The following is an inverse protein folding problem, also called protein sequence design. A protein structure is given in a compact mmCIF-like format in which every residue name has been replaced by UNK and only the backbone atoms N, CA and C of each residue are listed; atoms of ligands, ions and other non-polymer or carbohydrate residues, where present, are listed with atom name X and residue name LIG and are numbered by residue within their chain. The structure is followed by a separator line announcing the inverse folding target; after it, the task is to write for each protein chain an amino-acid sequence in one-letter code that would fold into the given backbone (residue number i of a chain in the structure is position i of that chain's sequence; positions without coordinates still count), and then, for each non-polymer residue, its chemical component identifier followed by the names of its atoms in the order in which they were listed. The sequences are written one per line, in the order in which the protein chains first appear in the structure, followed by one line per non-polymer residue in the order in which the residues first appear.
data_IF_104109255249
#
_entry.id   IF_104109255249
#
_cell.length_a   1.000
_cell.length_b   1.000
_cell.length_c   1.000
_cell.angle_alpha   90.00
_cell.angle_beta   90.00
_cell.angle_gamma   90.00
#
_symmetry.space_group_name_H-M   'P 1'
#
loop_
_entity.id
_entity.type
_entity.pdbx_description
1 polymer ?
#
# COMPACT_ATOMS: atom_id res chain seq x y z
N UNK A 1 1.91 12.03 -23.93
CA UNK A 1 1.51 10.65 -23.53
C UNK A 1 1.81 10.02 -23.59
N UNK A 2 1.63 9.03 -22.38
CA UNK A 2 2.60 8.04 -21.84
C UNK A 2 3.51 8.49 -20.94
N UNK A 3 3.90 7.55 -19.28
CA UNK A 3 3.91 6.43 -19.18
C UNK A 3 3.33 6.14 -17.86
N UNK A 4 1.89 4.92 -18.21
CA UNK A 4 1.70 4.20 -17.04
C UNK A 4 2.82 4.15 -16.26
N UNK A 5 2.85 4.59 -15.32
CA UNK A 5 4.72 4.15 -13.91
C UNK A 5 3.90 2.25 -13.42
N UNK A 6 3.39 1.44 -14.36
CA UNK A 6 2.73 0.34 -13.84
C UNK A 6 3.67 -0.62 -13.14
N UNK A 7 4.72 -0.10 -12.08
CA UNK A 7 5.47 -0.43 -11.19
C UNK A 7 5.00 -1.34 -9.63
N UNK A 8 4.15 -0.75 -9.83
CA UNK A 8 2.43 -0.91 -8.77
C UNK A 8 1.86 -2.47 -9.45
N UNK A 9 2.18 -3.89 -9.11
CA UNK A 9 1.41 -4.68 -9.11
C UNK A 9 0.36 -4.73 -8.49
N UNK A 10 -0.88 -4.91 -8.75
CA UNK A 10 -1.97 -5.22 -7.53
C UNK A 10 -1.92 -6.30 -6.78
N UNK A 11 -1.10 -7.61 -6.86
CA UNK A 11 -0.64 -8.23 -6.23
C UNK A 11 0.25 -7.46 -4.73
N UNK A 12 1.04 -6.97 -4.62
CA UNK A 12 1.73 -6.22 -3.76
C UNK A 12 1.04 -5.18 -2.76
N UNK A 13 -0.28 -4.68 -3.45
CA UNK A 13 -1.56 -3.96 -2.66
C UNK A 13 -2.32 -5.24 -2.02
N UNK A 14 -2.56 -6.46 -2.99
CA UNK A 14 -3.32 -7.42 -1.97
C UNK A 14 -2.69 -7.55 -1.27
N UNK A 15 -1.27 -8.27 -1.42
CA UNK A 15 -0.25 -8.57 0.08
C UNK A 15 -0.35 -7.82 1.34
N UNK A 16 -0.31 -6.48 1.33
CA UNK A 16 0.20 -5.33 1.98
C UNK A 16 -1.46 -5.61 2.94
N UNK A 17 -2.57 -6.05 2.42
CA UNK A 17 -3.73 -5.52 3.04
C UNK A 17 -4.27 -7.20 3.35
N UNK A 18 -3.92 -8.45 2.79
CA UNK A 18 -4.11 -9.58 3.80
C UNK A 18 -3.05 -9.43 4.33
N UNK A 19 -1.77 -9.12 4.61
CA UNK A 19 -0.50 -9.14 6.04
C UNK A 19 -0.03 -7.95 5.72
N UNK A 20 -0.81 -7.01 6.19
CA UNK A 20 0.13 -6.14 6.35
C UNK A 20 0.76 -5.73 8.22
N UNK A 21 1.79 -5.11 7.80
CA UNK A 21 2.98 -4.71 9.27
C UNK A 21 1.94 -3.81 9.95
N UNK A 22 1.25 -2.89 9.18
CA UNK A 22 0.92 -2.07 10.59
C UNK A 22 -0.52 -1.60 9.61
N UNK A 23 -1.57 -1.37 10.33
CA UNK A 23 -3.15 -0.54 10.30
C UNK A 23 -3.29 0.43 11.18
N UNK A 24 -3.54 1.66 10.67
CA UNK A 24 -3.86 3.04 10.95
C UNK A 24 -5.35 3.39 10.42
N UNK A 25 -6.61 3.84 11.37
CA UNK A 25 -7.58 4.07 10.91
C UNK A 25 -7.32 5.57 10.67
N UNK A 26 -7.95 6.09 9.88
CA UNK A 26 -8.23 7.63 9.66
C UNK A 26 -9.64 8.18 9.82
N UNK A 27 -9.77 9.27 9.91
CA UNK A 27 -11.13 10.07 10.09
C UNK A 27 -11.40 10.46 8.86
N UNK A 28 -12.83 9.67 8.60
CA UNK A 28 -13.55 9.55 7.51
C UNK A 28 -13.29 8.12 6.25
N UNK A 29 -13.47 7.06 7.16
CA UNK A 29 -13.42 5.94 6.70
C UNK A 29 -12.24 5.01 5.53
N UNK A 30 -11.45 5.52 6.17
CA UNK A 30 -10.11 5.55 5.02
C UNK A 30 -9.35 4.76 6.17
N UNK A 31 -8.54 3.89 5.65
CA UNK A 31 -7.77 2.93 6.42
C UNK A 31 -6.47 2.85 5.72
N UNK A 32 -4.85 2.84 6.46
CA UNK A 32 -3.50 2.77 5.79
C UNK A 32 -3.19 1.59 6.34
N UNK A 33 -2.76 0.97 5.68
CA UNK A 33 -2.34 0.04 5.69
C UNK A 33 -1.14 -0.32 5.17
N UNK A 34 0.13 -0.46 6.02
CA UNK A 34 2.12 -0.79 5.64
C UNK A 34 2.30 -1.73 5.68
N UNK A 35 2.68 -2.50 4.28
CA UNK A 35 3.25 -3.85 4.67
C UNK A 35 4.81 -3.95 3.58
N UNK A 36 5.74 -4.74 4.04
CA UNK A 36 7.01 -4.86 3.45
C UNK A 36 6.43 -5.57 2.13
N UNK A 37 7.10 -5.36 0.82
CA UNK A 37 7.07 -5.70 -0.22
C UNK A 37 8.30 -6.43 -0.47
N UNK A 38 8.84 -7.40 -0.45
CA UNK A 38 10.09 -8.31 -0.08
C UNK A 38 11.19 -8.31 -2.23
N UNK A 39 9.74 -8.42 -3.01
CA UNK A 39 9.87 -8.24 -3.88
C UNK A 39 10.72 -6.57 -4.22
N UNK A 40 10.48 -5.98 -4.09
CA UNK A 40 10.68 -4.37 -4.33
C UNK A 40 11.74 -4.00 -3.25
N UNK A 41 12.83 -5.04 -3.19
CA UNK A 41 14.40 -5.41 -2.31
C UNK A 41 13.72 -4.86 -0.64
N UNK A 42 12.60 -5.37 -0.09
CA UNK A 42 11.89 -5.24 1.24
C UNK A 42 11.83 -3.61 1.46
N UNK A 43 11.30 -2.81 0.25
CA UNK A 43 10.58 -1.40 0.44
C UNK A 43 9.33 -2.02 1.04
N UNK A 44 9.09 -1.12 2.08
CA UNK A 44 7.73 -0.71 2.37
C UNK A 44 6.73 -0.05 1.48
N UNK A 45 5.54 -0.87 1.56
CA UNK A 45 4.59 -0.15 0.70
C UNK A 45 3.27 0.15 1.57
N UNK A 46 3.10 1.71 1.01
CA UNK A 46 1.41 2.09 1.89
C UNK A 46 0.18 2.24 1.30
N UNK A 47 -0.57 1.40 1.46
CA UNK A 47 -2.13 1.33 0.75
C UNK A 47 -3.06 1.47 1.84
N UNK A 48 -3.92 2.97 1.43
CA UNK A 48 -4.97 3.31 1.69
C UNK A 48 -6.31 2.99 0.72
N UNK A 49 -7.40 2.13 1.65
CA UNK A 49 -8.10 1.79 1.30
C UNK A 49 -9.37 2.57 1.98
N UNK A 50 -10.62 2.27 1.64
CA UNK A 50 -11.66 2.88 1.82
C UNK A 50 -12.04 2.03 3.31
N UNK A 51 -13.44 2.30 4.03
CA UNK A 51 -14.23 1.42 4.78
C UNK A 51 -14.09 -0.19 4.46
N UNK A 52 -14.14 -0.34 3.43
CA UNK A 52 -14.93 -1.82 3.08
C UNK A 52 -13.39 -2.80 3.29
N UNK A 53 -12.22 -2.19 3.36
CA UNK A 53 -10.95 -2.42 3.65
C UNK A 53 -10.47 -3.79 1.99
N UNK A 54 -11.35 -3.33 1.23
CA UNK A 54 -11.18 -3.94 0.08
C UNK A 54 -10.70 -3.08 -1.06
N UNK A 55 -11.64 -2.09 -0.96
CA UNK A 55 -11.70 -0.75 -2.17
C UNK A 55 -9.95 -0.16 -2.30
N UNK A 56 -9.20 -0.51 -2.62
CA UNK A 56 -7.82 0.78 -3.14
C UNK A 56 -8.36 1.94 -3.26
N UNK A 57 -7.98 2.37 -2.82
CA UNK A 57 -8.14 4.02 -2.88
C UNK A 57 -6.70 4.73 -3.47
N UNK A 58 -5.81 4.35 -2.81
CA UNK A 58 -4.09 4.88 -3.24
C UNK A 58 -3.18 3.92 -2.59
N UNK A 59 -2.44 3.92 -2.94
CA UNK A 59 -1.16 3.05 -3.07
C UNK A 59 0.17 3.60 -3.33
N UNK A 60 1.17 3.83 -2.51
CA UNK A 60 2.62 4.11 -3.17
C UNK A 60 3.83 3.02 -2.33
N UNK A 61 4.49 3.07 -3.14
CA UNK A 61 5.94 2.79 -2.07
C UNK A 61 6.26 3.47 -1.16
N UNK A 62 6.55 3.52 0.03
CA UNK A 62 7.26 4.25 1.01
C UNK A 62 9.08 4.27 0.67
N UNK A 63 9.19 5.64 0.15
CA UNK A 63 11.00 5.37 -0.48
C UNK A 63 11.38 5.94 0.86
N UNK A 64 11.03 6.26 1.84
CA UNK A 64 11.27 7.21 2.50
C UNK A 64 11.80 7.02 3.98
N UNK A 65 11.30 5.73 4.39
CA UNK A 65 11.35 5.07 5.63
C UNK A 65 12.79 5.04 5.79
N UNK A 66 13.49 5.56 6.62
CA UNK A 66 14.76 5.62 6.85
C UNK A 66 14.59 4.91 8.37
N UNK A 67 15.22 3.33 7.99
CA UNK A 67 15.52 2.72 9.40
C UNK A 67 15.76 3.32 10.39
#
# INVERSE_FOLDING_TARGET
MLKKRAYLKKEWCVRVVEDPLKVEPQEHNRFRFWGVVPVLEGRILRVITLEDKQTIHNAFPDRRFKR
#
